data_IF_087230371272
#
_entry.id   IF_087230371272
#
_cell.length_a   1.000
_cell.length_b   1.000
_cell.length_c   1.000
_cell.angle_alpha   90.00
_cell.angle_beta   90.00
_cell.angle_gamma   90.00
#
_symmetry.space_group_name_H-M   'P 1'
#
loop_
_entity.id
_entity.type
_entity.pdbx_description
1 polymer ?
#
# COMPACT_ATOMS: atom_id res chain seq x y z
N UNK A 1 -4.20 29.88 25.81
CA UNK A 1 -2.75 30.66 25.91
C UNK A 1 -1.83 29.45 25.75
N UNK A 2 -1.87 28.11 25.40
CA UNK A 2 -1.15 27.35 24.50
C UNK A 2 -0.87 26.65 23.00
N UNK A 3 -2.21 27.53 22.18
CA UNK A 3 -2.38 27.22 20.56
C UNK A 3 -1.30 28.29 20.05
N UNK A 4 -1.42 29.56 20.57
CA UNK A 4 -0.88 31.07 20.09
C UNK A 4 0.34 30.83 19.70
N UNK A 5 1.37 30.42 20.82
CA UNK A 5 2.86 30.11 20.84
C UNK A 5 3.44 28.95 19.10
N UNK A 6 2.44 28.09 19.74
CA UNK A 6 2.51 27.09 18.40
C UNK A 6 2.54 27.46 17.15
N UNK A 7 1.82 28.42 16.41
CA UNK A 7 1.20 29.37 15.63
C UNK A 7 2.41 29.94 14.87
N UNK A 8 3.09 30.68 15.70
CA UNK A 8 4.15 32.21 15.35
C UNK A 8 5.55 31.39 15.27
N UNK A 9 5.59 29.90 16.09
CA UNK A 9 6.43 29.03 15.65
C UNK A 9 6.77 28.44 14.53
N UNK A 10 5.54 27.71 14.00
CA UNK A 10 5.07 27.01 12.91
C UNK A 10 5.65 28.60 11.57
N UNK A 11 5.02 29.15 11.73
CA UNK A 11 4.98 30.68 10.71
C UNK A 11 6.64 31.09 10.34
N UNK A 12 7.48 31.60 11.42
CA UNK A 12 8.94 31.40 11.40
C UNK A 12 9.38 30.14 10.87
N UNK A 13 9.69 28.79 10.92
CA UNK A 13 10.05 27.45 10.25
C UNK A 13 9.37 27.88 9.08
N UNK A 14 8.00 27.89 8.72
CA UNK A 14 7.69 28.12 7.35
C UNK A 14 8.83 29.01 6.39
N UNK A 15 8.79 30.11 7.33
CA UNK A 15 9.61 31.29 6.39
C UNK A 15 11.18 30.43 6.39
N UNK A 16 11.67 29.84 7.09
CA UNK A 16 12.84 29.47 6.69
C UNK A 16 13.13 28.41 5.57
N UNK A 17 12.28 27.73 5.52
CA UNK A 17 12.09 26.92 4.14
C UNK A 17 11.32 27.80 2.64
N UNK A 18 11.15 29.32 3.18
CA UNK A 18 10.75 29.92 2.08
C UNK A 18 9.52 30.17 1.46
N UNK A 19 8.70 29.09 2.92
CA UNK A 19 7.42 29.61 2.17
C UNK A 19 6.81 30.83 3.23
N UNK A 20 6.07 31.89 1.76
CA UNK A 20 5.77 33.26 2.41
C UNK A 20 4.21 32.42 2.83
N UNK A 21 3.67 34.09 3.51
CA UNK A 21 2.46 34.05 4.70
C UNK A 21 1.18 34.29 3.86
N UNK A 22 1.59 34.73 2.59
CA UNK A 22 0.00 34.69 1.28
C UNK A 22 -0.13 32.96 1.09
N UNK A 23 1.14 32.03 0.96
CA UNK A 23 0.82 30.94 0.62
C UNK A 23 0.18 29.89 1.59
N UNK A 24 0.66 30.70 2.97
CA UNK A 24 -0.11 30.01 4.64
C UNK A 24 -1.40 30.52 4.25
N UNK A 25 -1.89 31.63 4.29
CA UNK A 25 -3.08 32.24 4.66
C UNK A 25 -4.28 31.94 3.22
N UNK A 26 -3.45 31.29 2.35
CA UNK A 26 -4.35 30.86 1.26
C UNK A 26 -4.59 29.24 1.70
N UNK A 27 -3.65 28.50 1.97
CA UNK A 27 -3.99 27.32 2.11
C UNK A 27 -5.05 26.93 3.75
N UNK A 28 -5.17 27.54 4.63
CA UNK A 28 -5.24 27.91 5.83
C UNK A 28 -6.68 27.62 5.50
N UNK A 29 -7.91 28.21 4.94
CA UNK A 29 -9.43 27.96 4.71
C UNK A 29 -9.58 26.98 4.17
N UNK A 30 -8.94 26.51 3.06
CA UNK A 30 -9.19 24.58 2.27
C UNK A 30 -8.49 23.84 3.06
N UNK A 31 -7.52 24.18 4.21
CA UNK A 31 -7.23 22.79 5.07
C UNK A 31 -7.94 22.53 5.98
N UNK A 32 -9.13 23.77 6.13
CA UNK A 32 -10.12 23.87 7.11
C UNK A 32 -11.22 23.07 6.61
N UNK A 33 -11.39 23.14 5.01
CA UNK A 33 -12.90 22.42 4.28
C UNK A 33 -12.44 20.98 3.95
N UNK A 34 -11.37 21.11 3.92
CA UNK A 34 -10.55 19.55 4.15
C UNK A 34 -11.09 18.33 5.25
N UNK A 35 -11.49 18.89 6.12
CA UNK A 35 -11.72 18.22 7.82
C UNK A 35 -12.17 17.14 7.51
N UNK A 36 -13.55 17.07 6.82
CA UNK A 36 -14.22 16.09 6.91
C UNK A 36 -14.21 15.35 5.96
N UNK A 37 -13.19 15.17 4.87
CA UNK A 37 -12.20 14.29 4.02
C UNK A 37 -11.39 13.80 4.92
N UNK A 38 -10.75 14.11 5.74
CA UNK A 38 -9.44 13.64 6.67
C UNK A 38 -9.98 12.52 7.36
N UNK A 39 -11.15 13.08 8.31
CA UNK A 39 -12.00 12.44 9.45
C UNK A 39 -12.76 10.84 8.95
N UNK A 40 -12.64 10.88 7.35
CA UNK A 40 -13.37 9.81 6.88
C UNK A 40 -12.21 8.91 6.23
N UNK A 41 -10.89 9.71 6.04
CA UNK A 41 -9.87 8.95 5.64
C UNK A 41 -9.31 8.37 7.23
N UNK A 42 -9.69 8.45 8.06
CA UNK A 42 -9.03 8.11 9.60
C UNK A 42 -9.99 7.60 9.54
N UNK A 43 -11.12 7.24 9.91
CA UNK A 43 -12.44 6.23 9.59
C UNK A 43 -11.81 5.06 9.26
N UNK A 44 -11.30 5.02 7.92
CA UNK A 44 -11.23 4.20 7.21
C UNK A 44 -9.72 3.40 7.28
N UNK A 45 -9.11 4.12 7.68
CA UNK A 45 -7.40 3.84 8.45
C UNK A 45 -7.87 2.83 9.41
N UNK A 46 -8.26 3.78 10.29
CA UNK A 46 -8.58 2.97 11.79
C UNK A 46 -9.00 1.50 10.86
N UNK A 47 -10.69 1.82 10.54
CA UNK A 47 -11.29 -0.06 10.44
C UNK A 47 -10.12 -0.82 9.45
N UNK A 48 -9.27 -0.77 8.54
CA UNK A 48 -8.37 -1.50 8.16
C UNK A 48 -7.42 -1.76 9.07
N UNK A 49 -6.53 -1.23 9.90
CA UNK A 49 -5.50 -1.41 10.75
C UNK A 49 -6.08 -2.58 11.82
N UNK A 50 -7.69 -2.22 11.99
CA UNK A 50 -7.84 -3.51 13.20
C UNK A 50 -8.07 -4.97 12.40
N UNK A 51 -8.26 -4.63 10.98
CA UNK A 51 -8.19 -5.51 9.87
C UNK A 51 -7.59 -6.62 9.52
N UNK A 52 -5.99 -5.58 9.50
CA UNK A 52 -4.76 -6.05 9.61
C UNK A 52 -4.02 -6.68 10.75
N UNK A 53 -4.70 -5.97 11.79
CA UNK A 53 -3.91 -6.71 13.28
C UNK A 53 -4.58 -8.22 13.41
N UNK A 54 -6.07 -8.04 12.90
CA UNK A 54 -7.17 -9.36 13.01
C UNK A 54 -6.50 -10.59 12.08
N UNK A 55 -6.01 -10.20 10.86
CA UNK A 55 -5.25 -10.95 10.01
C UNK A 55 -3.99 -11.05 10.80
N UNK A 56 -3.18 -10.66 11.67
CA UNK A 56 -1.94 -11.36 12.07
C UNK A 56 -2.09 -12.19 13.29
N UNK A 57 -3.68 -11.81 13.87
CA UNK A 57 -3.54 -12.68 15.13
C UNK A 57 -4.52 -14.54 14.46
N UNK A 58 -4.71 -14.51 13.29
CA UNK A 58 -5.34 -15.70 13.21
C UNK A 58 -4.10 -16.15 12.38
N UNK A 59 -3.36 -15.72 11.99
CA UNK A 59 -2.62 -16.01 11.12
C UNK A 59 -1.25 -16.38 12.77
N UNK A 60 -1.10 -15.96 13.31
CA UNK A 60 -0.71 -16.48 14.49
C UNK A 60 0.86 -16.07 14.55
N UNK A 61 1.37 -14.84 14.31
CA UNK A 61 2.55 -13.90 13.77
C UNK A 61 3.52 -13.55 15.25
N UNK A 62 4.36 -14.26 15.39
CA UNK A 62 5.29 -13.91 16.69
C UNK A 62 6.19 -13.24 16.11
N UNK A 63 7.47 -13.04 17.21
CA UNK A 63 8.83 -13.16 16.39
C UNK A 63 9.52 -14.04 16.31
N UNK A 64 9.21 -14.96 16.22
CA UNK A 64 9.84 -16.29 15.48
C UNK A 64 9.81 -16.28 13.91
N UNK A 65 8.31 -15.70 13.21
CA UNK A 65 7.96 -15.13 11.85
C UNK A 65 9.00 -14.20 11.28
N UNK A 66 9.67 -13.43 11.74
CA UNK A 66 10.56 -12.46 11.79
C UNK A 66 11.93 -13.09 11.85
N UNK A 67 12.62 -13.78 12.03
CA UNK A 67 13.72 -14.91 11.38
C UNK A 67 13.40 -15.23 9.97
N UNK A 68 14.76 -14.51 9.22
CA UNK A 68 14.78 -15.15 7.78
C UNK A 68 15.09 -16.62 7.66
N UNK A 69 15.02 -17.20 6.53
CA UNK A 69 15.97 -18.04 6.55
C UNK A 69 17.24 -17.54 4.87
N UNK A 70 17.87 -18.91 4.42
CA UNK A 70 18.79 -19.14 4.19
C UNK A 70 19.19 -19.72 2.83
N UNK A 71 19.62 -20.30 2.02
CA UNK A 71 19.91 -21.03 0.86
C UNK A 71 18.94 -21.24 0.35
N UNK A 72 18.14 -22.64 0.17
CA UNK A 72 16.55 -22.69 -0.49
C UNK A 72 15.55 -22.36 0.42
N UNK A 73 15.83 -21.95 1.36
CA UNK A 73 14.78 -21.24 2.71
C UNK A 73 13.16 -22.31 1.91
N UNK A 74 13.69 -23.69 2.91
CA UNK A 74 12.83 -24.57 3.17
C UNK A 74 11.71 -24.31 4.31
N UNK A 75 10.76 -24.54 4.38
CA UNK A 75 10.08 -24.46 5.98
C UNK A 75 10.00 -23.37 6.24
N UNK A 76 10.31 -21.85 5.42
CA UNK A 76 10.33 -20.77 6.33
C UNK A 76 8.82 -20.09 6.41
N UNK A 77 8.50 -20.42 8.30
CA UNK A 77 7.49 -19.80 9.00
C UNK A 77 7.54 -18.45 8.58
N UNK A 78 8.35 -17.30 8.42
CA UNK A 78 8.23 -16.08 8.36
C UNK A 78 7.33 -15.80 6.87
N UNK A 79 7.87 -16.27 5.91
CA UNK A 79 6.73 -16.06 4.48
C UNK A 79 6.04 -16.59 4.59
N UNK A 80 5.87 -18.00 4.82
CA UNK A 80 4.30 -18.57 5.30
C UNK A 80 3.40 -18.14 5.77
N UNK A 81 3.56 -17.17 6.84
CA UNK A 81 3.14 -16.73 7.87
C UNK A 81 2.43 -15.49 7.32
N UNK A 82 3.16 -14.36 6.40
CA UNK A 82 3.38 -13.53 5.80
C UNK A 82 1.96 -13.62 4.80
N UNK A 83 2.08 -15.03 3.78
CA UNK A 83 0.84 -15.48 3.20
C UNK A 83 -0.10 -15.48 3.87
N UNK A 84 -0.22 -16.16 4.79
CA UNK A 84 -1.86 -16.51 5.63
C UNK A 84 -2.45 -15.04 5.66
N UNK A 85 -1.35 -14.10 5.93
CA UNK A 85 -2.07 -12.54 6.55
C UNK A 85 -2.54 -12.06 5.55
N UNK A 86 -2.20 -11.81 4.59
CA UNK A 86 -2.35 -11.32 3.04
C UNK A 86 -4.09 -12.13 2.35
N UNK A 87 -3.62 -13.31 2.81
CA UNK A 87 -4.81 -14.21 1.97
C UNK A 87 -6.63 -13.92 3.10
N UNK A 88 -5.66 -13.91 4.60
CA UNK A 88 -7.01 -13.27 5.57
C UNK A 88 -7.31 -11.96 5.16
N UNK A 89 -6.39 -11.48 4.86
CA UNK A 89 -7.30 -9.89 5.02
C UNK A 89 -7.32 -9.95 3.79
N UNK A 90 -7.41 -10.16 2.72
CA UNK A 90 -7.75 -10.02 1.29
C UNK A 90 -9.07 -10.82 0.63
N UNK A 91 -9.24 -11.76 2.09
CA UNK A 91 -10.14 -12.84 1.90
C UNK A 91 -10.64 -13.76 0.76
N UNK A 92 -8.84 -13.76 0.28
CA UNK A 92 -8.49 -15.39 -0.80
C UNK A 92 -8.32 -16.22 -0.45
N UNK A 93 -8.37 -17.57 -1.48
CA UNK A 93 -7.83 -19.13 -0.94
C UNK A 93 -6.66 -18.95 -0.44
N UNK A 94 -5.97 -18.23 -1.37
CA UNK A 94 -4.19 -17.76 -1.20
C UNK A 94 -3.56 -17.26 -1.05
N UNK A 95 -2.62 -16.65 -1.30
CA UNK A 95 -1.85 -15.43 -1.74
C UNK A 95 -0.08 -15.95 -1.75
N UNK A 96 0.42 -14.91 -2.90
CA UNK A 96 2.10 -14.88 -3.01
C UNK A 96 2.93 -13.99 -3.07
N UNK A 97 3.31 -13.72 -1.75
CA UNK A 97 3.61 -12.35 -1.29
C UNK A 97 5.54 -12.66 -1.24
N UNK A 98 6.22 -12.62 -1.68
CA UNK A 98 7.64 -12.61 -2.40
C UNK A 98 8.34 -11.41 -2.37
N UNK A 99 9.42 -11.23 -1.58
CA UNK A 99 10.65 -10.10 -2.43
C UNK A 99 10.98 -10.56 -3.74
N UNK A 100 11.26 -11.60 -4.43
CA UNK A 100 11.25 -12.11 -5.29
C UNK A 100 10.46 -11.66 -6.55
N UNK A 101 8.98 -11.13 -6.21
CA UNK A 101 8.42 -10.07 -6.82
C UNK A 101 9.09 -8.65 -6.72
N UNK A 102 9.51 -8.03 -7.62
CA UNK A 102 10.27 -6.85 -7.70
C UNK A 102 9.53 -5.96 -7.90
N UNK A 103 8.19 -6.02 -8.19
CA UNK A 103 8.24 -4.69 -8.37
C UNK A 103 6.31 -4.88 -9.17
N UNK A 104 5.06 -3.97 -9.40
CA UNK A 104 4.03 -4.58 -9.30
C UNK A 104 3.62 -5.10 -10.75
N UNK A 105 4.54 -4.38 -11.92
CA UNK A 105 4.13 -4.71 -12.91
C UNK A 105 4.74 -6.21 -13.18
N UNK A 106 6.00 -6.65 -12.45
CA UNK A 106 6.10 -8.21 -12.49
C UNK A 106 5.30 -9.21 -11.67
N UNK A 107 4.38 -8.37 -10.75
CA UNK A 107 3.47 -9.34 -10.13
C UNK A 107 2.23 -8.91 -10.92
N UNK A 108 2.03 -8.38 -11.70
CA UNK A 108 0.92 -8.56 -12.51
C UNK A 108 1.38 -9.44 -13.90
N UNK A 109 3.17 -9.37 -14.39
CA UNK A 109 2.98 -10.19 -15.68
C UNK A 109 3.27 -11.41 -15.07
N UNK A 110 3.61 -12.07 -13.87
CA UNK A 110 3.43 -13.21 -13.55
C UNK A 110 2.08 -14.06 -13.36
N UNK A 111 0.87 -13.67 -13.00
CA UNK A 111 -0.52 -13.66 -12.70
C UNK A 111 -0.82 -13.98 -13.96
N UNK A 112 -0.94 -12.85 -15.12
CA UNK A 112 -0.97 -13.00 -16.58
C UNK A 112 -0.69 -14.89 -16.78
N UNK A 113 0.81 -14.90 -17.10
CA UNK A 113 1.88 -15.86 -17.69
C UNK A 113 1.31 -16.88 -16.81
N UNK A 114 0.96 -16.79 -15.77
CA UNK A 114 0.61 -18.24 -15.05
C UNK A 114 -0.48 -18.71 -15.11
N UNK A 115 -1.40 -18.21 -15.72
CA UNK A 115 -2.75 -18.19 -16.05
C UNK A 115 -3.28 -18.59 -17.17
N UNK A 116 -3.07 -18.18 -18.46
CA UNK A 116 -3.14 -17.59 -19.98
C UNK A 116 -2.21 -19.23 -20.54
N UNK A 117 -2.52 -19.40 -21.76
CA UNK A 117 -1.89 -20.35 -22.22
C UNK A 117 -2.21 -20.00 -23.61
N UNK A 118 -1.30 -21.00 -24.53
CA UNK A 118 -1.38 -20.68 -26.35
C UNK A 118 -2.86 -20.82 -26.40
N UNK A 119 -3.66 -20.04 -27.27
CA UNK A 119 -4.69 -19.92 -28.06
C UNK A 119 -5.90 -19.44 -26.56
N UNK A 120 -5.80 -19.38 -25.94
CA UNK A 120 -6.73 -18.30 -24.68
C UNK A 120 -6.35 -16.93 -25.19
N UNK A 121 -7.37 -16.07 -24.99
CA UNK A 121 -7.71 -14.35 -24.65
C UNK A 121 -7.68 -14.35 -23.40
N UNK A 122 -6.87 -12.59 -23.48
CA UNK A 122 -7.19 -11.92 -22.62
C UNK A 122 -7.70 -10.46 -23.04
N UNK A 123 -8.97 -10.23 -22.04
CA UNK A 123 -9.83 -8.81 -22.18
C UNK A 123 -9.84 -8.11 -21.00
N UNK A 124 -9.28 -7.10 -21.60
CA UNK A 124 -9.26 -5.59 -20.95
C UNK A 124 -10.68 -4.95 -21.00
N UNK A 125 -11.36 -5.10 -19.74
CA UNK A 125 -12.67 -5.05 -19.28
C UNK A 125 -12.63 -3.13 -19.15
N UNK A 126 -11.65 -2.44 -18.81
CA UNK A 126 -11.20 -0.97 -18.61
C UNK A 126 -10.85 -0.42 -19.14
N UNK A 127 -11.05 -0.82 -20.37
CA UNK A 127 -10.12 0.12 -21.81
C UNK A 127 -8.31 -0.37 -21.99
N UNK A 128 -7.68 0.62 -22.34
CA UNK A 128 -6.00 0.42 -22.69
C UNK A 128 -5.74 0.22 -21.07
N UNK A 129 -4.79 -0.94 -21.18
CA UNK A 129 -4.26 -1.19 -19.91
C UNK A 129 -3.36 -0.05 -20.05
N UNK A 130 -2.53 0.27 -18.47
CA UNK A 130 -1.58 0.66 -18.59
C UNK A 130 -0.41 0.83 -19.00
N UNK A 131 0.43 1.66 -19.50
CA UNK A 131 1.56 2.04 -20.25
C UNK A 131 2.44 0.46 -20.29
N UNK A 132 2.87 0.28 -18.77
CA UNK A 132 4.31 -0.63 -18.69
C UNK A 132 3.41 -2.08 -18.63
N UNK A 133 2.56 -2.12 -18.81
CA UNK A 133 1.82 -3.58 -18.79
C UNK A 133 1.39 -4.03 -20.78
N UNK A 134 1.49 -2.94 -21.83
CA UNK A 134 1.41 -3.47 -22.99
C UNK A 134 3.00 -3.90 -23.63
N UNK A 135 3.91 -3.43 -23.10
CA UNK A 135 4.57 -4.19 -23.54
C UNK A 135 4.79 -5.77 -22.89
N UNK A 136 4.24 -6.16 -21.89
CA UNK A 136 4.13 -7.13 -21.09
C UNK A 136 3.36 -8.26 -21.83
N UNK A 137 2.20 -7.76 -22.65
CA UNK A 137 0.72 -7.88 -23.08
C UNK A 137 1.23 -8.22 -24.71
N UNK A 138 2.06 -7.50 -24.84
CA UNK A 138 2.85 -7.66 -26.24
C UNK A 138 1.85 -7.00 -27.41
N UNK A 139 1.43 -5.71 -26.74
CA UNK A 139 0.69 -4.53 -27.80
C UNK A 139 1.66 -3.90 -28.02
N UNK A 140 2.73 -3.80 -27.76
CA UNK A 140 3.30 -2.69 -28.64
C UNK A 140 4.73 -3.46 -28.84
#
# INVERSE_FOLDING_TARGET
MSNEVNRESFTELYGDFGISPEVLDFAAPILAGLKERFDRIDDTAEYNQLRVIRAMQEAHIGEANLKGTTGYGYDDIGRDGLEKVYASYFHTEDALVRPQITCGTHALALALMSNLRPGDTLLSAAGKPYDTLEEVIGIR
#
